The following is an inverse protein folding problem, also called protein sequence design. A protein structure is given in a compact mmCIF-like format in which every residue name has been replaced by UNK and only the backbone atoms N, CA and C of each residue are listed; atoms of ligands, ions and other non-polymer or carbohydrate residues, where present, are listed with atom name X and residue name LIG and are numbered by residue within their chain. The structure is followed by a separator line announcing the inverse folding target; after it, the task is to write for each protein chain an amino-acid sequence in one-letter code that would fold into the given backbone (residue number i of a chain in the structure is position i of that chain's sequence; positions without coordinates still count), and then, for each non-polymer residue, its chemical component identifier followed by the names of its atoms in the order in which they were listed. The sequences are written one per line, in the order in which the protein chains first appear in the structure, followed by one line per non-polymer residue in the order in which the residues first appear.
data_IF_748538493077
#
_entry.id   IF_748538493077
#
_cell.length_a   1.000
_cell.length_b   1.000
_cell.length_c   1.000
_cell.angle_alpha   90.00
_cell.angle_beta   90.00
_cell.angle_gamma   90.00
#
_symmetry.space_group_name_H-M   'P 1'
#
loop_
_entity.id
_entity.type
_entity.pdbx_description
1 polymer ?
#
# COMPACT_ATOMS: atom_id res chain seq x y z
N UNK A 1 -32.01 33.23 11.24
CA UNK A 1 -31.30 32.76 11.59
C UNK A 1 -29.61 33.10 10.45
N UNK A 2 -30.40 32.51 9.25
CA UNK A 2 -29.62 33.15 7.64
C UNK A 2 -28.60 34.43 7.65
N UNK A 3 -29.29 35.53 7.87
CA UNK A 3 -29.35 36.73 7.72
C UNK A 3 -28.16 37.13 8.92
N UNK A 4 -28.68 36.58 10.06
CA UNK A 4 -27.59 36.63 11.62
C UNK A 4 -26.21 36.21 10.81
N UNK A 5 -26.11 34.53 10.56
CA UNK A 5 -25.09 34.36 10.86
C UNK A 5 -24.17 34.24 9.09
N UNK A 6 -25.05 35.48 8.43
CA UNK A 6 -23.38 35.83 7.07
C UNK A 6 -23.46 37.10 7.65
N UNK A 7 -24.44 38.05 8.64
CA UNK A 7 -23.72 38.98 9.12
C UNK A 7 -22.71 38.90 10.37
N UNK A 8 -22.65 37.58 11.17
CA UNK A 8 -21.01 37.13 11.94
C UNK A 8 -20.20 37.13 11.02
N UNK A 9 -20.23 35.92 9.76
CA UNK A 9 -19.06 35.95 8.86
C UNK A 9 -18.57 36.86 8.43
N UNK A 10 -19.45 38.06 7.90
CA UNK A 10 -19.02 39.30 7.20
C UNK A 10 -18.62 40.06 8.49
N UNK A 11 -18.42 40.11 9.67
CA UNK A 11 -18.00 40.64 11.00
C UNK A 11 -16.56 39.78 11.05
N UNK A 12 -16.50 39.04 10.56
CA UNK A 12 -15.07 37.91 11.44
C UNK A 12 -14.45 37.55 9.87
N UNK A 13 -14.22 37.91 8.56
CA UNK A 13 -13.76 38.52 7.94
C UNK A 13 -13.49 37.36 7.17
N UNK A 14 -15.16 36.25 7.30
CA UNK A 14 -14.37 35.30 6.72
C UNK A 14 -15.72 35.50 5.15
N UNK A 15 -14.34 34.83 3.97
CA UNK A 15 -15.64 35.24 2.60
C UNK A 15 -16.15 33.41 2.42
N UNK A 16 -17.70 33.35 3.12
CA UNK A 16 -18.53 32.59 2.80
C UNK A 16 -19.78 32.82 3.05
N UNK A 17 -20.96 31.99 2.42
CA UNK A 17 -22.16 32.46 2.73
C UNK A 17 -22.92 30.97 3.61
N UNK A 18 -23.99 31.38 4.60
CA UNK A 18 -24.49 30.46 4.81
C UNK A 18 -26.06 30.18 3.95
N UNK A 19 -26.31 28.83 3.16
CA UNK A 19 -27.73 28.85 3.15
C UNK A 19 -28.61 28.19 4.37
N UNK A 20 -29.90 28.65 4.62
CA UNK A 20 -31.03 27.69 5.14
C UNK A 20 -31.60 27.10 4.63
N UNK A 21 -31.98 25.83 4.67
CA UNK A 21 -32.61 25.01 4.22
C UNK A 21 -34.06 24.63 5.30
N UNK A 22 -34.99 24.59 4.69
CA UNK A 22 -35.89 23.77 5.08
C UNK A 22 -36.36 22.24 5.18
N UNK A 23 -37.07 21.62 6.58
CA UNK A 23 -37.00 20.64 6.61
C UNK A 23 -38.72 20.47 7.30
N UNK A 24 -39.85 20.67 6.68
CA UNK A 24 -40.95 20.70 6.95
C UNK A 24 -40.76 19.55 8.47
N UNK A 25 -40.65 18.30 7.59
CA UNK A 25 -40.94 16.96 8.27
C UNK A 25 -39.78 16.13 8.48
N UNK A 26 -38.92 16.45 9.39
CA UNK A 26 -37.55 15.69 9.49
C UNK A 26 -37.82 14.18 10.02
N UNK A 27 -38.28 13.22 9.14
CA UNK A 27 -38.51 11.39 9.48
C UNK A 27 -37.25 11.33 9.90
N UNK A 28 -36.05 11.51 9.21
CA UNK A 28 -34.96 11.09 9.66
C UNK A 28 -34.60 11.51 11.17
N UNK A 29 -34.54 12.77 11.48
CA UNK A 29 -34.17 12.78 12.68
C UNK A 29 -35.22 12.56 13.48
N UNK A 30 -36.31 11.82 13.40
CA UNK A 30 -37.62 11.47 14.01
C UNK A 30 -36.88 9.95 14.68
N UNK A 31 -36.86 9.37 13.78
CA UNK A 31 -36.02 8.03 13.37
C UNK A 31 -34.89 7.66 14.43
N UNK A 32 -33.82 8.79 14.19
CA UNK A 32 -32.93 8.81 15.10
C UNK A 32 -33.09 9.13 16.22
N UNK A 33 -34.02 9.98 16.97
CA UNK A 33 -33.96 10.07 18.06
C UNK A 33 -34.87 9.09 18.73
N UNK A 34 -35.67 8.63 18.06
CA UNK A 34 -36.57 7.48 18.70
C UNK A 34 -35.87 6.17 18.76
N UNK A 35 -34.82 5.76 17.86
CA UNK A 35 -34.08 4.57 18.20
C UNK A 35 -33.04 4.37 19.06
N UNK A 36 -32.32 6.02 19.59
CA UNK A 36 -31.73 6.05 20.72
C UNK A 36 -32.38 6.33 21.94
N UNK A 37 -33.63 6.31 22.40
CA UNK A 37 -34.50 6.43 23.57
C UNK A 37 -35.28 5.92 24.13
N UNK A 38 -35.42 5.99 25.53
CA UNK A 38 -35.94 5.02 26.27
C UNK A 38 -37.12 4.35 26.03
N UNK A 39 -38.14 5.08 25.20
CA UNK A 39 -39.43 5.42 25.22
C UNK A 39 -39.98 3.62 24.36
N UNK A 40 -41.32 3.13 25.77
CA UNK A 40 -41.61 2.29 25.65
C UNK A 40 -42.28 1.94 24.04
N UNK A 41 -42.22 0.71 23.64
CA UNK A 41 -42.86 0.77 22.42
C UNK A 41 -42.16 0.92 21.43
N UNK A 42 -41.20 1.71 21.25
CA UNK A 42 -40.26 2.29 19.79
C UNK A 42 -39.92 1.43 18.98
N UNK A 43 -40.13 0.30 18.70
CA UNK A 43 -39.83 -0.73 17.52
C UNK A 43 -41.12 -1.02 17.26
N UNK A 44 -42.05 -0.78 17.29
CA UNK A 44 -43.51 -0.36 16.95
C UNK A 44 -43.20 1.03 16.00
N UNK A 45 -43.06 2.10 16.83
CA UNK A 45 -42.63 3.10 15.90
C UNK A 45 -41.72 3.22 14.90
N UNK A 46 -40.92 2.42 14.79
CA UNK A 46 -39.91 1.93 13.98
C UNK A 46 -40.03 1.70 12.71
N UNK A 47 -41.26 0.52 13.48
CA UNK A 47 -41.84 -0.39 12.08
C UNK A 47 -42.85 0.22 11.78
N UNK A 48 -43.99 1.00 12.14
CA UNK A 48 -44.45 1.90 10.94
C UNK A 48 -43.92 3.23 10.24
N UNK A 49 -42.73 3.26 10.68
CA UNK A 49 -42.15 4.64 9.44
C UNK A 49 -41.30 3.93 8.74
N UNK A 50 -41.47 2.35 8.93
CA UNK A 50 -40.60 1.73 7.61
C UNK A 50 -41.97 1.32 7.02
N UNK A 51 -42.92 0.86 7.26
CA UNK A 51 -44.06 0.30 6.40
C UNK A 51 -44.81 1.10 5.74
N UNK A 52 -45.05 2.38 5.97
CA UNK A 52 -45.37 3.99 5.69
C UNK A 52 -44.52 4.47 4.59
N UNK A 53 -44.22 4.76 3.76
CA UNK A 53 -43.29 6.18 3.02
C UNK A 53 -44.29 7.42 2.66
N UNK A 54 -45.52 7.07 2.64
CA UNK A 54 -46.11 8.64 2.56
C UNK A 54 -46.56 9.70 4.28
N UNK A 55 -45.77 10.77 4.27
CA UNK A 55 -45.46 11.45 5.81
C UNK A 55 -46.71 11.69 6.06
N UNK A 56 -48.02 11.93 5.85
CA UNK A 56 -49.41 11.68 6.49
C UNK A 56 -49.84 10.89 7.11
N UNK A 57 -49.61 9.44 6.07
CA UNK A 57 -49.58 8.11 6.51
C UNK A 57 -48.84 8.04 7.86
N UNK A 58 -48.17 8.51 7.69
CA UNK A 58 -47.18 8.06 8.88
C UNK A 58 -47.54 8.82 9.69
N UNK A 59 -48.04 10.27 9.95
CA UNK A 59 -48.43 10.79 10.95
C UNK A 59 -49.40 10.28 11.50
N UNK A 60 -50.73 9.68 10.33
CA UNK A 60 -51.61 9.41 11.58
C UNK A 60 -51.65 7.88 12.30
N UNK A 61 -51.00 7.60 11.38
CA UNK A 61 -50.33 5.93 12.22
C UNK A 61 -49.87 6.28 13.29
N UNK A 62 -48.68 6.94 13.60
CA UNK A 62 -48.22 7.37 14.91
C UNK A 62 -49.27 7.87 15.90
N UNK A 63 -50.26 9.04 15.46
CA UNK A 63 -50.88 9.27 16.24
C UNK A 63 -51.98 8.24 16.64
N UNK A 64 -52.48 7.25 16.10
CA UNK A 64 -53.05 6.24 16.67
C UNK A 64 -52.55 5.21 17.37
N UNK A 65 -50.69 5.38 18.08
CA UNK A 65 -50.71 4.81 19.18
C UNK A 65 -50.62 5.66 20.38
N UNK A 66 -51.76 5.65 20.69
CA UNK A 66 -52.62 6.53 21.49
C UNK A 66 -51.65 6.63 22.75
N UNK A 67 -50.86 5.08 23.32
CA UNK A 67 -50.14 5.28 25.01
C UNK A 67 -48.59 5.99 24.74
N UNK A 68 -48.49 6.02 23.08
CA UNK A 68 -47.17 6.34 23.03
C UNK A 68 -47.14 8.14 22.53
N UNK A 69 -47.94 8.41 21.61
CA UNK A 69 -48.13 9.62 21.10
C UNK A 69 -47.65 10.93 22.24
N UNK A 70 -48.18 10.97 23.52
CA UNK A 70 -48.21 12.08 24.34
C UNK A 70 -46.73 11.90 24.76
N UNK A 71 -45.63 10.83 24.67
CA UNK A 71 -44.54 11.08 25.34
C UNK A 71 -43.70 11.01 24.19
N UNK A 72 -44.12 10.70 22.72
CA UNK A 72 -43.17 11.65 21.65
C UNK A 72 -43.04 12.91 22.02
N UNK A 73 -44.62 13.74 21.72
CA UNK A 73 -45.22 15.33 22.15
C UNK A 73 -43.70 15.80 23.21
N UNK A 74 -44.04 15.01 24.23
CA UNK A 74 -43.38 15.81 25.27
C UNK A 74 -41.88 15.52 25.51
N UNK A 75 -41.10 14.35 24.87
CA UNK A 75 -40.29 14.17 24.47
C UNK A 75 -38.74 14.05 23.41
N UNK A 76 -39.58 13.69 22.43
CA UNK A 76 -39.09 13.50 20.90
C UNK A 76 -39.38 14.45 20.05
N UNK A 77 -40.45 15.44 20.07
CA UNK A 77 -41.09 16.04 18.58
C UNK A 77 -40.24 17.77 19.10
N UNK A 78 -39.99 18.12 20.43
CA UNK A 78 -38.94 19.44 20.65
C UNK A 78 -37.50 19.66 20.34
N UNK A 79 -36.85 18.17 20.57
CA UNK A 79 -35.65 17.99 20.32
C UNK A 79 -35.70 18.49 18.23
N UNK A 80 -36.50 17.84 17.91
CA UNK A 80 -36.80 17.99 15.96
C UNK A 80 -36.27 19.46 16.36
N UNK A 81 -37.12 20.27 17.29
CA UNK A 81 -36.90 22.04 17.05
C UNK A 81 -35.43 22.62 16.92
N UNK A 82 -34.88 21.84 16.15
CA UNK A 82 -33.42 22.16 15.79
C UNK A 82 -32.60 23.19 14.77
N UNK A 83 -31.71 24.31 14.76
CA UNK A 83 -31.19 24.35 13.62
C UNK A 83 -29.96 22.78 13.63
N UNK A 84 -29.32 22.28 12.52
CA UNK A 84 -28.40 21.69 12.04
C UNK A 84 -27.23 22.61 11.54
N UNK A 85 -25.94 22.97 11.53
CA UNK A 85 -24.89 23.69 11.04
C UNK A 85 -23.89 22.45 10.52
N UNK A 86 -24.58 22.33 8.84
CA UNK A 86 -23.11 21.53 8.41
C UNK A 86 -21.97 22.74 7.79
N UNK A 87 -20.76 22.52 7.86
CA UNK A 87 -19.89 23.49 7.35
C UNK A 87 -19.23 22.52 6.43
N UNK A 88 -19.21 22.71 4.99
CA UNK A 88 -18.55 22.36 3.67
C UNK A 88 -17.20 22.79 3.72
N UNK A 89 -16.32 22.45 3.74
CA UNK A 89 -14.85 23.27 3.32
C UNK A 89 -13.92 22.09 2.67
N UNK A 90 -13.25 22.77 1.68
CA UNK A 90 -12.47 21.90 0.56
C UNK A 90 -11.35 21.93 1.04
N UNK A 91 -10.57 21.79 1.56
CA UNK A 91 -9.12 21.22 2.23
C UNK A 91 -8.09 21.43 0.96
N UNK A 92 -7.43 22.83 0.48
CA UNK A 92 -6.68 23.00 0.05
C UNK A 92 -5.54 22.67 0.11
N UNK A 93 -4.87 21.29 -0.18
CA UNK A 93 -3.71 20.55 -0.51
C UNK A 93 -2.65 21.50 -0.41
N UNK A 94 -0.81 21.16 0.28
CA UNK A 94 0.15 22.38 -0.16
C UNK A 94 0.23 21.73 -1.50
N UNK A 95 1.10 22.78 -1.89
CA UNK A 95 2.03 22.59 -3.55
C UNK A 95 3.21 22.07 -2.74
N UNK A 96 3.61 21.41 -4.18
CA UNK A 96 5.13 20.63 -4.34
C UNK A 96 6.37 21.39 -3.63
N UNK A 97 5.96 23.05 -4.30
CA UNK A 97 7.36 24.29 -3.38
C UNK A 97 6.75 24.40 -2.14
N UNK A 98 5.52 24.27 -1.26
CA UNK A 98 5.45 24.60 -0.37
C UNK A 98 5.48 23.09 0.66
N UNK A 99 5.01 22.00 0.11
CA UNK A 99 5.93 21.00 0.95
C UNK A 99 7.21 20.99 1.01
N UNK A 100 7.98 21.61 -0.35
CA UNK A 100 9.61 21.47 0.01
C UNK A 100 10.18 22.76 0.92
N UNK A 101 9.48 23.83 0.77
CA UNK A 101 9.62 24.59 1.91
C UNK A 101 9.23 24.36 3.03
N UNK A 102 8.05 23.83 3.49
CA UNK A 102 7.83 23.26 4.89
C UNK A 102 8.81 22.73 5.82
N UNK A 103 9.02 21.34 4.85
CA UNK A 103 9.78 20.71 5.37
C UNK A 103 11.43 21.58 5.61
N UNK A 104 12.06 22.06 4.79
CA UNK A 104 13.48 23.06 5.35
C UNK A 104 13.04 23.80 6.03
N UNK A 105 11.88 24.78 7.00
CA UNK A 105 11.61 25.71 7.30
C UNK A 105 10.98 25.28 9.02
N UNK A 106 9.74 24.51 8.91
CA UNK A 106 9.28 23.76 9.72
C UNK A 106 8.81 22.70 9.57
N UNK A 107 9.48 21.42 9.84
CA UNK A 107 8.51 20.21 9.21
C UNK A 107 7.45 19.55 10.04
N UNK A 108 7.15 20.40 11.08
CA UNK A 108 6.18 19.78 11.90
C UNK A 108 4.55 20.41 11.30
N UNK A 109 4.86 21.37 10.54
CA UNK A 109 3.41 21.72 9.83
C UNK A 109 2.95 20.55 8.89
N UNK A 110 3.76 19.82 8.40
CA UNK A 110 3.59 18.62 7.76
C UNK A 110 2.88 17.60 8.25
N UNK A 111 1.90 16.83 7.51
CA UNK A 111 1.29 15.84 8.14
C UNK A 111 2.19 14.34 7.58
N UNK A 112 2.28 13.35 8.37
CA UNK A 112 2.75 12.26 7.77
C UNK A 112 2.54 11.98 6.42
N UNK A 113 1.63 11.84 5.88
CA UNK A 113 1.64 11.90 4.16
C UNK A 113 2.75 12.91 3.07
N UNK A 114 2.31 14.20 3.59
CA UNK A 114 2.85 14.78 3.15
C UNK A 114 4.33 15.03 3.20
N UNK A 115 4.85 14.62 4.43
CA UNK A 115 6.17 14.03 4.65
C UNK A 115 6.73 13.14 3.62
N UNK A 116 5.85 11.99 3.70
CA UNK A 116 6.09 10.62 2.47
C UNK A 116 5.83 11.15 1.08
N UNK A 117 4.93 12.09 0.87
CA UNK A 117 4.68 12.40 -0.38
C UNK A 117 6.31 13.51 -0.88
N UNK A 118 6.65 14.01 0.11
CA UNK A 118 7.46 14.99 0.05
C UNK A 118 9.06 14.35 -0.63
N UNK A 119 9.39 12.92 0.24
CA UNK A 119 10.62 11.82 -0.79
C UNK A 119 10.50 11.66 -1.49
N UNK A 120 9.20 11.57 -2.91
CA UNK A 120 8.78 11.31 -3.75
C UNK A 120 9.34 12.62 -5.03
N UNK A 121 8.89 13.74 -4.19
CA UNK A 121 9.56 14.80 -5.18
C UNK A 121 11.22 14.76 -5.64
N UNK A 122 11.76 14.33 -4.43
CA UNK A 122 13.26 14.45 -4.88
C UNK A 122 13.71 12.92 -5.57
N UNK A 123 14.85 13.07 -6.05
CA UNK A 123 15.87 11.55 -6.98
C UNK A 123 17.25 11.81 -5.96
N UNK A 124 17.69 12.72 -4.65
CA UNK A 124 18.40 12.97 -4.36
C UNK A 124 18.50 12.00 -2.79
N UNK A 125 19.32 11.11 -2.95
CA UNK A 125 19.09 9.69 -1.67
C UNK A 125 19.37 10.21 -0.68
N UNK A 126 19.81 11.06 -0.48
CA UNK A 126 20.40 11.60 1.21
C UNK A 126 19.15 12.75 1.82
N UNK A 127 18.81 13.63 1.07
CA UNK A 127 17.28 14.19 0.88
C UNK A 127 16.02 13.37 1.22
N UNK A 128 15.97 12.55 0.56
CA UNK A 128 14.80 11.44 0.84
C UNK A 128 15.11 10.64 2.23
N UNK A 129 16.29 10.58 2.28
CA UNK A 129 16.68 9.76 3.84
C UNK A 129 16.48 10.73 5.37
N UNK A 130 16.87 12.42 4.81
CA UNK A 130 16.85 13.22 5.80
C UNK A 130 15.15 13.23 6.07
N UNK A 131 14.13 13.27 4.85
CA UNK A 131 12.59 13.38 5.25
C UNK A 131 12.10 12.32 6.04
N UNK A 132 12.78 10.78 5.92
CA UNK A 132 12.08 9.65 6.11
C UNK A 132 12.59 9.80 8.05
N UNK A 133 14.11 9.96 8.09
CA UNK A 133 14.29 10.12 9.45
C UNK A 133 13.33 11.54 10.21
N UNK A 134 13.14 12.32 10.12
CA UNK A 134 12.54 13.07 10.20
C UNK A 134 11.02 13.24 10.54
N UNK A 135 10.10 12.06 9.10
CA UNK A 135 8.97 11.51 9.59
C UNK A 135 9.07 10.21 10.61
N UNK A 136 10.09 9.87 11.17
CA UNK A 136 10.15 9.15 12.58
C UNK A 136 10.07 9.59 13.20
N UNK A 137 10.67 10.71 13.38
CA UNK A 137 10.84 11.89 14.55
C UNK A 137 9.29 12.27 15.18
N UNK A 138 8.70 12.89 14.05
CA UNK A 138 7.66 13.64 14.28
C UNK A 138 6.77 12.20 14.56
N UNK A 139 6.35 11.69 13.98
CA UNK A 139 5.69 10.25 13.26
C UNK A 139 5.94 9.05 14.02
N UNK A 140 6.59 8.74 15.15
CA UNK A 140 7.35 7.03 15.60
C UNK A 140 6.26 6.53 15.67
N UNK A 141 4.82 6.68 15.65
CA UNK A 141 3.89 5.27 15.38
C UNK A 141 4.14 4.87 14.12
N UNK A 142 4.22 5.75 12.84
CA UNK A 142 3.80 5.28 11.83
C UNK A 142 5.20 4.31 10.99
N UNK A 143 4.74 3.24 10.44
CA UNK A 143 6.02 2.00 10.26
C UNK A 143 5.93 2.45 8.53
N UNK A 144 5.75 3.65 7.79
CA UNK A 144 5.47 3.68 6.14
C UNK A 144 7.55 4.33 6.00
N UNK A 145 7.62 4.83 7.15
CA UNK A 145 9.14 5.91 7.10
C UNK A 145 10.38 4.46 7.62
N UNK A 146 9.91 3.92 8.37
CA UNK A 146 10.64 3.27 8.80
C UNK A 146 10.83 1.82 7.80
N UNK A 147 9.82 1.56 7.24
CA UNK A 147 9.54 0.67 6.00
C UNK A 147 10.79 1.47 5.00
N UNK A 148 10.48 2.55 4.66
CA UNK A 148 11.79 3.42 3.34
C UNK A 148 13.12 3.71 3.95
N UNK A 149 12.97 3.74 5.14
CA UNK A 149 14.74 3.52 5.68
C UNK A 149 15.09 2.28 5.04
N UNK A 150 14.16 1.55 5.88
CA UNK A 150 14.89 -0.58 5.00
C UNK A 150 15.10 -0.21 3.75
N UNK A 151 14.03 0.02 3.33
CA UNK A 151 14.42 -0.06 1.33
C UNK A 151 15.75 0.77 1.17
N UNK A 152 15.73 2.02 1.43
CA UNK A 152 17.20 2.70 1.37
C UNK A 152 18.60 1.54 1.79
N UNK A 153 18.29 1.54 2.92
CA UNK A 153 19.28 0.44 3.72
C UNK A 153 19.72 -0.57 2.88
N UNK A 154 18.39 -1.75 2.21
CA UNK A 154 19.01 -2.26 1.25
C UNK A 154 19.51 -2.09 -0.01
N UNK A 155 18.72 -1.15 -0.62
CA UNK A 155 19.52 -0.84 -1.42
C UNK A 155 21.17 -0.42 -1.90
N UNK A 156 21.27 0.15 -0.87
CA UNK A 156 22.71 0.76 -0.26
C UNK A 156 23.50 -0.81 0.35
N UNK A 157 23.11 -1.67 -0.23
CA UNK A 157 23.51 -3.15 0.57
C UNK A 157 24.27 -3.06 1.79
N UNK A 158 23.40 -2.53 2.90
CA UNK A 158 23.57 -2.40 4.31
C UNK A 158 22.33 -3.09 4.46
N UNK A 159 22.41 -4.74 4.79
CA UNK A 159 21.34 -5.68 5.20
C UNK A 159 21.16 -5.68 6.93
N UNK A 160 22.19 -4.98 7.43
CA UNK A 160 21.79 -5.13 8.85
C UNK A 160 20.87 -3.72 9.18
N UNK A 161 21.13 -2.87 8.93
CA UNK A 161 20.71 -1.63 8.61
C UNK A 161 18.88 -1.96 8.60
N UNK A 162 18.75 -2.46 7.20
CA UNK A 162 17.26 -2.63 6.47
C UNK A 162 16.89 -3.36 7.59
N UNK A 163 17.00 -4.84 7.92
CA UNK A 163 16.54 -5.61 8.64
C UNK A 163 15.94 -4.99 9.85
N UNK A 164 16.98 -4.05 10.46
CA UNK A 164 16.48 -3.54 11.76
C UNK A 164 15.68 -2.41 11.50
N UNK A 165 15.55 -1.70 10.60
CA UNK A 165 14.32 -0.59 10.01
C UNK A 165 12.92 -1.49 9.87
N UNK A 166 13.11 -2.73 9.61
CA UNK A 166 11.87 -3.48 8.83
C UNK A 166 11.47 -3.65 10.41
N UNK A 167 11.99 -4.54 11.27
CA UNK A 167 11.56 -4.74 12.95
C UNK A 167 10.83 -3.84 13.15
N UNK A 168 12.01 -2.25 13.22
CA UNK A 168 10.91 -1.23 13.85
C UNK A 168 9.72 -1.28 13.43
N UNK A 169 9.33 -1.21 11.87
CA UNK A 169 8.34 -1.03 10.88
C UNK A 169 7.26 -2.15 11.60
N UNK A 170 7.21 -3.40 11.44
CA UNK A 170 6.88 -4.28 12.04
C UNK A 170 6.13 -3.86 13.67
N UNK A 171 7.26 -3.55 14.55
CA UNK A 171 6.87 -3.37 15.49
C UNK A 171 5.62 -1.96 15.91
N UNK A 172 5.66 -1.62 14.74
CA UNK A 172 4.69 -0.26 14.49
C UNK A 172 3.15 -0.48 13.84
N UNK A 173 3.21 -1.89 13.37
CA UNK A 173 2.58 -2.01 12.15
C UNK A 173 2.50 -3.66 11.86
N UNK A 174 2.42 -4.81 12.67
CA UNK A 174 3.33 -6.45 12.21
C UNK A 174 1.91 -6.99 11.14
N UNK A 175 1.04 -6.55 10.81
CA UNK A 175 0.31 -6.50 9.58
C UNK A 175 0.60 -6.14 8.38
N UNK A 176 1.74 -5.17 8.02
CA UNK A 176 1.63 -4.17 7.37
C UNK A 176 2.49 -5.53 5.67
N UNK A 177 1.70 -5.32 4.74
CA UNK A 177 1.83 -6.15 3.84
C UNK A 177 3.63 -6.08 3.21
N UNK A 178 3.54 -5.04 2.90
CA UNK A 178 5.05 -4.89 2.20
C UNK A 178 5.82 -5.20 3.58
N UNK A 179 5.53 -4.96 4.42
CA UNK A 179 6.80 -4.82 5.69
C UNK A 179 7.58 -6.38 6.10
N UNK A 180 6.57 -7.17 6.13
CA UNK A 180 6.45 -8.66 5.84
C UNK A 180 6.38 -9.46 4.81
N UNK A 181 6.44 -8.36 3.48
CA UNK A 181 7.32 -8.95 2.19
C UNK A 181 8.74 -8.52 2.51
N UNK A 182 9.09 -7.43 3.38
CA UNK A 182 10.87 -6.89 3.14
C UNK A 182 11.48 -8.19 4.06
N UNK A 183 10.84 -7.93 5.24
CA UNK A 183 11.06 -9.28 6.39
C UNK A 183 11.75 -10.58 5.90
N UNK A 184 10.07 -11.25 5.22
CA UNK A 184 10.14 -12.48 4.36
C UNK A 184 11.41 -12.69 3.22
N UNK A 185 11.36 -11.68 2.07
CA UNK A 185 13.25 -11.66 1.70
C UNK A 185 14.21 -11.60 2.10
N UNK A 186 14.26 -11.04 3.34
CA UNK A 186 15.39 -10.85 4.43
C UNK A 186 15.56 -12.35 4.81
N UNK A 187 14.59 -12.84 5.63
CA UNK A 187 14.85 -14.47 5.46
C UNK A 187 15.35 -15.12 4.55
N UNK A 188 14.77 -14.84 3.29
CA UNK A 188 15.16 -16.01 2.24
C UNK A 188 16.61 -15.35 1.85
N UNK A 189 17.37 -14.52 1.99
CA UNK A 189 18.93 -14.26 2.04
C UNK A 189 19.51 -14.88 2.94
N UNK A 190 18.77 -14.84 3.86
CA UNK A 190 19.87 -15.77 5.00
C UNK A 190 19.71 -17.39 4.74
N UNK A 191 18.74 -17.47 4.02
CA UNK A 191 17.97 -18.89 4.01
C UNK A 191 17.63 -19.70 5.12
N UNK A 192 16.24 -18.50 5.94
CA UNK A 192 15.75 -19.08 6.57
C UNK A 192 14.25 -19.28 5.88
N UNK A 193 14.24 -20.19 4.89
CA UNK A 193 12.89 -20.35 4.24
C UNK A 193 11.59 -20.41 5.12
N UNK A 194 11.75 -21.55 6.55
CA UNK A 194 10.45 -21.42 7.23
C UNK A 194 9.84 -20.29 7.92
N UNK A 195 10.72 -19.18 8.00
CA UNK A 195 10.53 -17.91 8.78
C UNK A 195 10.43 -16.66 7.97
N UNK A 196 11.05 -17.26 6.46
CA UNK A 196 10.32 -16.50 5.15
C UNK A 196 9.05 -16.69 4.58
N UNK A 197 8.57 -17.80 4.79
CA UNK A 197 7.28 -18.46 4.38
C UNK A 197 6.04 -17.66 5.30
N UNK A 198 6.78 -18.13 6.80
CA UNK A 198 5.78 -17.22 7.99
C UNK A 198 5.67 -15.21 7.43
N UNK A 199 6.72 -15.10 7.28
CA UNK A 199 6.08 -13.96 7.42
C UNK A 199 5.30 -13.05 5.46
N UNK A 200 5.92 -14.18 4.04
CA UNK A 200 5.21 -14.00 3.11
C UNK A 200 4.12 -14.48 3.05
N UNK A 201 3.40 -15.05 4.11
CA UNK A 201 1.68 -15.72 4.15
C UNK A 201 1.10 -14.41 4.49
N UNK A 202 1.67 -13.45 5.06
CA UNK A 202 0.80 -12.25 5.62
C UNK A 202 1.26 -10.51 4.95
N UNK A 203 1.88 -11.35 3.09
CA UNK A 203 1.89 -10.15 2.14
C UNK A 203 1.08 -9.66 0.98
N UNK A 204 -0.31 -10.54 1.52
CA UNK A 204 -1.16 -10.32 0.29
C UNK A 204 -1.80 -9.10 0.27
N UNK A 205 -1.63 -8.14 -1.09
CA UNK A 205 -1.64 -6.84 -0.55
C UNK A 205 -0.83 -5.84 -1.25
N UNK A 206 0.69 -6.38 -0.93
CA UNK A 206 1.54 -5.80 -1.13
C UNK A 206 1.68 -6.17 -3.02
N UNK A 207 2.75 -4.88 -3.49
CA UNK A 207 3.02 -5.22 -5.12
C UNK A 207 4.01 -5.78 -5.23
N UNK A 208 4.69 -6.33 -4.42
CA UNK A 208 5.46 -7.02 -4.60
C UNK A 208 5.77 -8.28 -3.82
N UNK A 209 4.42 -8.81 -3.51
CA UNK A 209 4.34 -10.09 -2.92
C UNK A 209 4.72 -11.39 -3.84
N UNK A 210 4.17 -11.02 -4.71
CA UNK A 210 4.10 -12.33 -5.77
C UNK A 210 5.67 -12.52 -6.47
N UNK A 211 6.12 -11.45 -6.34
CA UNK A 211 8.11 -11.79 -7.02
C UNK A 211 8.45 -12.60 -5.37
N UNK A 212 8.35 -11.77 -4.09
CA UNK A 212 8.52 -12.44 -2.81
C UNK A 212 8.10 -14.05 -2.71
N UNK A 213 6.96 -14.34 -3.06
CA UNK A 213 6.78 -16.04 -3.48
C UNK A 213 7.17 -16.51 -4.39
N UNK A 214 7.55 -15.96 -5.50
CA UNK A 214 8.66 -16.78 -6.77
C UNK A 214 9.33 -17.05 -6.06
N UNK A 215 10.26 -15.99 -5.75
CA UNK A 215 11.86 -16.48 -4.61
C UNK A 215 11.57 -17.58 -3.39
N UNK A 216 10.52 -17.52 -2.85
CA UNK A 216 10.42 -18.59 -1.70
C UNK A 216 10.43 -19.79 -2.24
N UNK A 217 9.28 -20.01 -3.42
CA UNK A 217 9.42 -21.52 -4.34
C UNK A 217 10.33 -21.48 -4.52
N UNK A 218 11.28 -21.03 -5.88
CA UNK A 218 12.52 -21.04 -6.06
C UNK A 218 13.42 -21.64 -4.72
N UNK A 219 13.49 -21.42 -3.85
CA UNK A 219 14.25 -22.01 -2.37
C UNK A 219 13.70 -23.66 -2.24
N UNK A 220 12.23 -23.36 -2.24
CA UNK A 220 11.68 -24.49 -1.89
C UNK A 220 11.51 -25.74 -2.63
N UNK A 221 12.13 -25.69 -4.25
CA UNK A 221 12.15 -26.54 -5.23
C UNK A 221 10.75 -26.30 -6.24
N UNK A 222 9.80 -25.94 -5.72
CA UNK A 222 8.93 -25.32 -6.22
C UNK A 222 8.47 -25.20 -7.51
N UNK A 223 9.17 -25.44 -8.58
CA UNK A 223 9.37 -24.21 -9.58
C UNK A 223 8.46 -23.95 -10.34
N UNK A 224 7.36 -24.79 -10.67
CA UNK A 224 5.91 -24.30 -11.44
C UNK A 224 5.39 -23.53 -10.22
N UNK A 225 5.19 -23.80 -9.53
CA UNK A 225 4.57 -22.54 -8.42
C UNK A 225 5.60 -21.16 -8.77
N UNK A 226 6.71 -21.26 -8.67
CA UNK A 226 7.35 -19.85 -8.33
C UNK A 226 7.12 -19.17 -10.11
N UNK A 227 6.87 -19.98 -11.52
CA UNK A 227 6.63 -19.50 -12.47
C UNK A 227 5.23 -18.77 -12.32
N UNK A 228 4.30 -19.60 -11.71
CA UNK A 228 2.97 -18.94 -11.70
C UNK A 228 3.12 -17.60 -11.06
N UNK A 229 3.86 -17.25 -9.50
CA UNK A 229 4.02 -16.34 -8.78
C UNK A 229 4.45 -15.25 -9.57
N UNK A 230 5.41 -15.52 -9.98
CA UNK A 230 5.94 -14.42 -11.01
C UNK A 230 5.28 -13.92 -12.32
N UNK A 231 4.47 -14.64 -12.54
CA UNK A 231 3.54 -14.56 -13.80
C UNK A 231 4.42 -14.05 -15.05
N UNK A 232 3.77 -12.66 -15.50
CA UNK A 232 4.47 -12.09 -17.00
C UNK A 232 5.97 -11.25 -16.27
N UNK A 233 6.27 -11.03 -15.32
CA UNK A 233 7.32 -10.14 -15.00
C UNK A 233 8.59 -10.81 -15.67
N UNK A 234 9.45 -9.48 -15.92
CA UNK A 234 10.62 -9.53 -16.60
C UNK A 234 11.88 -9.24 -15.60
N UNK A 235 11.96 -9.72 -14.98
CA UNK A 235 13.61 -9.66 -14.14
C UNK A 235 14.06 -11.32 -14.38
N UNK A 236 15.30 -11.49 -13.62
CA UNK A 236 16.30 -12.32 -13.36
C UNK A 236 15.38 -13.37 -12.78
N UNK A 237 14.82 -13.09 -11.69
CA UNK A 237 14.46 -14.13 -10.75
C UNK A 237 13.52 -14.98 -11.59
N UNK A 238 12.80 -15.04 -12.14
CA UNK A 238 11.38 -14.61 -13.35
C UNK A 238 11.94 -16.15 -14.31
N UNK A 239 12.90 -15.59 -14.77
CA UNK A 239 13.56 -16.26 -15.70
C UNK A 239 14.16 -17.65 -14.95
N UNK A 240 15.16 -17.45 -13.40
CA UNK A 240 15.43 -18.24 -13.17
C UNK A 240 14.71 -19.74 -13.06
N UNK A 241 13.48 -19.04 -12.41
CA UNK A 241 12.45 -20.05 -12.16
C UNK A 241 12.07 -20.81 -13.43
N UNK A 242 11.87 -20.19 -14.50
CA UNK A 242 11.73 -20.59 -15.72
C UNK A 242 12.60 -21.71 -16.39
N UNK A 243 14.06 -21.15 -16.40
CA UNK A 243 15.36 -22.40 -15.98
C UNK A 243 15.00 -23.29 -15.80
N UNK A 244 14.68 -23.05 -14.23
CA UNK A 244 14.33 -24.39 -13.10
C UNK A 244 13.11 -25.39 -13.72
N UNK A 245 12.09 -24.61 -14.18
CA UNK A 245 11.27 -25.55 -14.08
C UNK A 245 11.03 -26.12 -15.70
N UNK A 246 12.01 -25.62 -16.56
CA UNK A 246 12.63 -26.35 -17.86
C UNK A 246 11.71 -25.99 -19.35
N UNK A 247 10.99 -24.01 -18.80
CA UNK A 247 10.59 -23.36 -19.64
C UNK A 247 11.83 -23.07 -20.68
N UNK A 248 12.62 -23.26 -21.35
CA UNK A 248 13.81 -22.52 -21.85
C UNK A 248 13.58 -21.42 -22.65
N UNK A 249 12.31 -21.50 -23.66
CA UNK A 249 11.87 -20.54 -24.30
C UNK A 249 11.32 -19.35 -23.75
N UNK A 250 10.13 -19.52 -23.52
CA UNK A 250 9.91 -18.34 -22.08
C UNK A 250 11.04 -17.66 -21.28
N UNK A 251 11.92 -18.54 -20.80
CA UNK A 251 13.15 -17.71 -19.83
C UNK A 251 14.03 -16.89 -20.88
N UNK A 252 14.46 -17.72 -22.58
CA UNK A 252 14.85 -16.72 -23.03
C UNK A 252 14.65 -15.75 -23.55
N UNK A 253 13.00 -15.50 -23.27
CA UNK A 253 12.04 -14.36 -23.97
C UNK A 253 11.86 -13.04 -23.06
N UNK A 254 11.38 -13.79 -21.45
CA UNK A 254 11.64 -13.05 -20.09
C UNK A 254 13.35 -12.36 -20.23
N UNK A 255 14.64 -12.97 -20.08
CA UNK A 255 15.93 -12.63 -20.21
C UNK A 255 16.35 -11.46 -21.30
N UNK A 256 15.12 -11.80 -22.47
CA UNK A 256 15.55 -10.52 -23.32
C UNK A 256 14.43 -9.42 -23.28
N UNK A 257 13.66 -9.40 -22.34
CA UNK A 257 12.64 -8.34 -22.06
C UNK A 257 12.95 -7.90 -20.81
N UNK A 258 14.18 -8.35 -19.88
CA UNK A 258 14.81 -7.40 -18.68
C UNK A 258 15.20 -5.86 -18.47
N UNK A 259 14.66 -4.75 -18.50
CA UNK A 259 15.41 -3.62 -19.19
C UNK A 259 16.09 -3.24 -18.95
N UNK A 260 16.99 -3.49 -17.36
CA UNK A 260 18.29 -2.85 -17.04
C UNK A 260 18.89 -4.64 -16.99
N UNK A 261 19.25 -5.27 -18.25
CA UNK A 261 19.83 -6.14 -17.78
C UNK A 261 21.64 -6.07 -17.88
N UNK A 262 21.77 -6.84 -16.68
CA UNK A 262 23.02 -6.84 -16.34
C UNK A 262 24.03 -8.15 -16.56
N UNK A 263 25.27 -8.39 -16.16
CA UNK A 263 25.65 -9.40 -16.31
C UNK A 263 25.71 -10.55 -15.59
N UNK A 264 24.30 -10.85 -14.66
CA UNK A 264 23.84 -12.02 -14.26
C UNK A 264 22.53 -12.29 -15.27
N UNK A 265 21.93 -11.65 -15.67
CA UNK A 265 20.97 -11.68 -17.18
C UNK A 265 21.65 -12.41 -18.21
N UNK A 266 22.57 -12.12 -18.57
CA UNK A 266 23.75 -12.70 -19.51
C UNK A 266 24.10 -14.14 -19.09
N UNK A 267 24.60 -14.05 -17.92
CA UNK A 267 25.10 -15.48 -17.19
C UNK A 267 23.67 -16.18 -17.45
N UNK A 268 22.37 -15.97 -17.20
CA UNK A 268 20.95 -16.68 -17.28
C UNK A 268 21.07 -17.38 -18.50
N UNK A 269 21.04 -16.36 -19.77
CA UNK A 269 20.99 -16.65 -21.69
C UNK A 269 21.74 -17.57 -21.63
N UNK A 270 23.05 -17.17 -21.29
CA UNK A 270 24.32 -18.54 -21.19
C UNK A 270 23.65 -20.34 -20.58
N UNK A 271 22.99 -20.34 -19.16
CA UNK A 271 22.67 -21.41 -19.04
C UNK A 271 21.09 -22.04 -19.85
N UNK A 272 20.50 -20.77 -20.43
CA UNK A 272 19.41 -21.03 -21.21
C UNK A 272 19.92 -21.84 -22.50
N UNK A 273 21.57 -21.17 -23.05
CA UNK A 273 22.42 -21.86 -23.97
C UNK A 273 22.61 -23.41 -23.91
N UNK A 274 23.45 -23.46 -22.80
CA UNK A 274 23.86 -24.49 -22.47
C UNK A 274 22.44 -25.84 -22.14
N UNK A 275 21.74 -25.23 -21.71
CA UNK A 275 20.17 -26.04 -20.82
C UNK A 275 19.38 -26.83 -22.50
N UNK A 276 20.08 -25.96 -23.70
CA UNK A 276 19.18 -25.89 -25.25
C UNK A 276 20.75 -26.08 -25.90
N UNK A 277 21.80 -27.16 -25.59
CA UNK A 277 22.78 -27.63 -26.35
C UNK A 277 22.99 -26.41 -27.22
N UNK A 278 23.22 -25.18 -27.53
CA UNK A 278 23.42 -23.75 -28.28
C UNK A 278 24.98 -23.33 -27.82
N UNK A 279 25.54 -23.18 -28.29
CA UNK A 279 27.20 -23.52 -28.47
C UNK A 279 27.55 -22.04 -28.32
N UNK A 280 27.48 -21.40 -30.03
CA UNK A 280 26.91 -20.21 -29.59
C UNK A 280 26.47 -19.17 -28.98
N UNK A 281 25.06 -19.00 -28.38
CA UNK A 281 24.22 -18.80 -27.53
C UNK A 281 25.13 -18.52 -26.01
N UNK A 282 25.79 -19.46 -25.34
CA UNK A 282 26.90 -19.84 -24.78
C UNK A 282 27.80 -18.95 -24.81
N UNK A 283 28.60 -18.75 -25.37
CA UNK A 283 30.00 -18.34 -26.26
C UNK A 283 29.00 -16.76 -26.24
N UNK A 284 28.60 -16.29 -27.13
CA UNK A 284 28.45 -14.57 -27.11
C UNK A 284 27.35 -14.44 -25.56
N UNK A 285 26.96 -15.30 -24.54
CA UNK A 285 26.64 -14.93 -24.17
C UNK A 285 27.97 -14.56 -22.54
N UNK A 286 28.53 -15.28 -22.71
CA UNK A 286 29.61 -15.52 -21.57
C UNK A 286 30.31 -14.18 -22.14
N UNK A 287 30.80 -14.09 -23.55
CA UNK A 287 31.72 -12.89 -23.81
C UNK A 287 30.66 -11.40 -23.08
N UNK A 288 30.10 -11.50 -23.05
CA UNK A 288 29.04 -10.30 -22.21
C UNK A 288 29.10 -10.18 -21.01
N UNK A 289 29.09 -11.13 -20.45
CA UNK A 289 29.66 -11.88 -19.04
C UNK A 289 30.67 -11.08 -18.70
N UNK A 290 31.71 -11.49 -19.50
CA UNK A 290 32.83 -11.16 -19.01
C UNK A 290 32.97 -9.59 -19.03
N UNK A 291 32.64 -8.86 -20.16
CA UNK A 291 32.70 -7.40 -20.32
C UNK A 291 32.29 -6.60 -19.05
N UNK A 292 30.88 -7.58 -18.80
CA UNK A 292 30.30 -6.84 -17.48
C UNK A 292 30.75 -6.78 -16.43
N UNK A 293 31.39 -8.22 -16.18
CA UNK A 293 31.91 -8.51 -15.01
C UNK A 293 32.74 -10.16 -14.53
N UNK A 294 33.95 -9.51 -14.86
CA UNK A 294 35.22 -10.43 -14.81
C UNK A 294 35.29 -11.13 -13.84
N UNK A 295 34.51 -10.71 -12.61
CA UNK A 295 34.44 -11.89 -11.59
C UNK A 295 33.20 -12.63 -11.45
N UNK A 296 32.12 -12.37 -12.17
CA UNK A 296 31.27 -13.34 -12.32
C UNK A 296 31.55 -14.04 -13.70
N UNK A 297 32.53 -13.56 -14.95
CA UNK A 297 32.98 -14.60 -15.35
C UNK A 297 33.90 -15.92 -15.32
N UNK A 298 34.65 -15.33 -14.38
CA UNK A 298 35.77 -16.39 -13.45
C UNK A 298 35.02 -17.19 -13.23
N UNK A 299 34.45 -16.85 -11.73
CA UNK A 299 32.97 -17.92 -11.00
C UNK A 299 32.38 -18.93 -12.33
N UNK A 300 31.58 -18.51 -13.43
CA UNK A 300 31.28 -19.14 -14.45
C UNK A 300 31.81 -20.29 -14.93
N UNK A 301 33.16 -19.69 -15.38
CA UNK A 301 34.41 -20.75 -15.69
C UNK A 301 34.61 -21.98 -15.18
N UNK A 302 34.05 -22.14 -13.55
CA UNK A 302 34.49 -23.41 -12.52
C UNK A 302 32.78 -23.77 -12.94
N UNK A 303 31.58 -23.44 -13.33
CA UNK A 303 30.39 -23.82 -13.21
C UNK A 303 30.02 -24.96 -13.95
N UNK A 304 29.58 -25.99 -12.96
CA UNK A 304 29.11 -27.32 -13.87
C UNK A 304 28.32 -27.11 -15.12
N UNK A 305 27.55 -26.30 -15.22
CA UNK A 305 26.92 -26.13 -15.82
C UNK A 305 27.26 -25.73 -17.27
N UNK A 306 28.35 -25.75 -17.60
CA UNK A 306 29.08 -24.73 -18.66
C UNK A 306 30.33 -26.30 -18.67
N UNK A 307 30.71 -26.79 -17.66
CA UNK A 307 31.37 -28.07 -18.11
C UNK A 307 31.46 -28.63 -19.54
N UNK A 308 30.16 -28.67 -20.07
CA UNK A 308 30.25 -29.17 -21.74
C UNK A 308 31.10 -28.36 -22.69
N UNK A 309 31.41 -27.13 -22.29
CA UNK A 309 31.04 -25.56 -22.89
C UNK A 309 32.80 -24.81 -22.23
N UNK A 310 33.68 -25.69 -22.14
CA UNK A 310 34.52 -24.92 -21.01
C UNK A 310 36.21 -24.46 -22.23
N UNK A 311 35.82 -24.83 -23.62
CA UNK A 311 37.23 -24.39 -24.87
C UNK A 311 36.57 -23.02 -25.27
N UNK A 312 34.72 -22.98 -24.93
CA UNK A 312 33.96 -21.64 -25.69
C UNK A 312 34.05 -20.34 -24.53
N UNK A 313 34.34 -20.69 -23.63
CA UNK A 313 34.26 -19.96 -22.24
C UNK A 313 35.54 -19.19 -21.68
N UNK A 314 36.54 -19.79 -22.57
CA UNK A 314 37.78 -19.61 -22.13
C UNK A 314 38.46 -18.26 -22.40
#
# INVERSE_FOLDING_TARGET
TEKYMNQQLKKGKIETTVEATYTAQDWEGFQELVSKSSIQDKDLILRVLSMYQDPEQRETEIKNISSVYKTLADEILPQLRRARLTANYDVIGRSDEEINEAFDTDAKVLSVDELLYAATLTQDKARQEAIYKKTTELYPSDYRAYNNLGMMAYAANDKAAAENYFKQAASKNANAPEVNTNLGLCELVKGNVANAETYLSKSTGANTANEALGNLYIKQGQYDKAVAAFGDTKTNSAALAQILAKDYNKAKNTLNAVKNADAYTDYLMAVVGARTNNADLVKSSMEKVAQKDAALAAKAADDREFAKYANEIK
#
